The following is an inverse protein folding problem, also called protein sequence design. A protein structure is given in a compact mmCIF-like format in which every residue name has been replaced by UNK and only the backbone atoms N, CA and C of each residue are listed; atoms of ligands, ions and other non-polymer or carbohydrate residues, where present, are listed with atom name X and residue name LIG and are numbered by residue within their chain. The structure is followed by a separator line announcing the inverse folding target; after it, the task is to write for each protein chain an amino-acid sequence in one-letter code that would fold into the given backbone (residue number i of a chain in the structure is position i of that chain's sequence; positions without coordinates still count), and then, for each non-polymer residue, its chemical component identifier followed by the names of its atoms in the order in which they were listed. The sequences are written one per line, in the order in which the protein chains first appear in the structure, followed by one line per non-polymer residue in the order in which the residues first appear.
data_IF_770963058311
#
_entry.id   IF_770963058311
#
_cell.length_a   1.000
_cell.length_b   1.000
_cell.length_c   1.000
_cell.angle_alpha   90.00
_cell.angle_beta   90.00
_cell.angle_gamma   90.00
#
_symmetry.space_group_name_H-M   'P 1'
#
loop_
_entity.id
_entity.type
_entity.pdbx_description
1 polymer ?
#
# COMPACT_ATOMS: atom_id res chain seq x y z
N UNK A 1 6.13 9.02 -10.36
CA UNK A 1 7.12 10.37 -11.05
C UNK A 1 7.04 11.67 -9.81
N UNK A 2 6.15 11.82 -9.17
CA UNK A 2 6.57 13.09 -8.03
C UNK A 2 7.75 12.90 -7.20
N UNK A 3 7.54 11.41 -6.80
CA UNK A 3 8.67 11.15 -5.78
C UNK A 3 10.06 11.20 -6.63
N UNK A 4 9.99 10.82 -7.89
CA UNK A 4 11.21 10.65 -8.54
C UNK A 4 11.67 12.67 -8.74
N UNK A 5 10.62 13.33 -9.01
CA UNK A 5 10.97 14.93 -9.27
C UNK A 5 11.39 15.42 -7.94
N UNK A 6 11.04 14.54 -6.79
CA UNK A 6 11.49 15.26 -5.57
C UNK A 6 12.54 14.76 -5.46
N UNK A 7 13.04 13.95 -5.32
CA UNK A 7 14.24 13.43 -5.51
C UNK A 7 15.45 14.08 -6.44
N UNK A 8 15.06 14.60 -7.33
CA UNK A 8 15.63 15.46 -8.72
C UNK A 8 16.18 16.67 -8.02
N UNK A 9 14.99 17.18 -7.29
CA UNK A 9 15.37 18.64 -6.56
C UNK A 9 16.39 18.84 -5.67
N UNK A 10 16.26 17.62 -4.86
CA UNK A 10 16.75 17.64 -3.44
C UNK A 10 18.68 16.94 -4.00
N UNK A 11 18.51 16.22 -5.04
CA UNK A 11 20.15 15.98 -5.49
C UNK A 11 20.44 17.51 -6.22
N UNK A 12 19.83 18.01 -6.65
CA UNK A 12 20.06 19.55 -7.24
C UNK A 12 20.49 20.55 -6.10
N UNK A 13 19.72 20.60 -4.75
CA UNK A 13 20.39 21.26 -3.58
C UNK A 13 21.83 20.87 -3.33
N UNK A 14 21.72 19.30 -3.06
CA UNK A 14 23.10 18.97 -2.54
C UNK A 14 24.27 19.28 -3.81
N UNK A 15 23.84 19.45 -5.13
CA UNK A 15 24.80 19.90 -6.01
C UNK A 15 25.34 21.29 -5.92
N UNK A 16 24.16 22.11 -5.64
CA UNK A 16 24.35 23.39 -5.66
C UNK A 16 25.06 24.05 -4.29
N UNK A 17 25.00 23.60 -3.35
CA UNK A 17 25.70 23.42 -2.61
C UNK A 17 26.92 23.54 -2.47
N UNK A 18 27.71 22.68 -3.34
CA UNK A 18 29.01 22.16 -3.00
C UNK A 18 29.61 23.17 -4.23
N UNK A 19 28.79 23.72 -5.43
CA UNK A 19 29.54 23.57 -6.76
C UNK A 19 29.27 25.41 -7.02
N UNK A 20 27.66 25.78 -7.07
CA UNK A 20 26.97 26.85 -7.68
C UNK A 20 26.85 27.92 -6.65
N UNK A 21 27.26 27.74 -4.95
CA UNK A 21 26.71 28.70 -4.02
C UNK A 21 25.41 28.67 -3.49
N UNK A 22 25.21 29.95 -2.69
CA UNK A 22 24.57 29.93 -2.06
C UNK A 22 22.74 30.32 -2.49
N UNK A 23 23.18 31.54 -3.79
CA UNK A 23 22.16 31.84 -4.38
C UNK A 23 21.24 30.61 -5.21
N UNK A 24 22.14 30.06 -6.01
CA UNK A 24 21.78 28.54 -7.15
C UNK A 24 20.84 27.84 -5.89
N UNK A 25 21.31 27.68 -4.88
CA UNK A 25 21.06 26.63 -3.76
C UNK A 25 19.81 27.49 -3.00
N UNK A 26 19.64 28.37 -3.18
CA UNK A 26 18.44 29.03 -2.46
C UNK A 26 17.17 29.08 -3.79
N UNK A 27 17.31 29.05 -4.74
CA UNK A 27 16.41 28.76 -6.09
C UNK A 27 16.22 27.16 -6.02
N UNK A 28 16.82 26.25 -5.72
CA UNK A 28 16.45 25.04 -6.01
C UNK A 28 15.20 24.96 -4.62
N UNK A 29 15.92 25.38 -3.28
CA UNK A 29 15.14 25.00 -2.14
C UNK A 29 13.76 25.48 -2.03
N UNK A 30 13.73 26.64 -2.66
CA UNK A 30 12.10 27.94 -3.02
C UNK A 30 11.76 26.75 -4.25
N UNK A 31 12.10 25.97 -5.78
CA UNK A 31 11.69 24.68 -6.01
C UNK A 31 11.02 23.80 -4.97
N UNK A 32 11.97 23.22 -4.18
CA UNK A 32 11.50 22.32 -3.31
C UNK A 32 9.89 22.65 -2.60
N UNK A 33 10.00 23.86 -2.11
CA UNK A 33 8.94 24.56 -1.38
C UNK A 33 7.37 24.48 -2.39
N UNK A 34 7.81 24.61 -3.18
CA UNK A 34 6.88 25.29 -4.38
C UNK A 34 6.34 23.51 -4.49
N UNK A 35 6.76 23.16 -4.70
CA UNK A 35 6.92 21.28 -5.07
C UNK A 35 6.02 20.64 -4.26
N UNK A 36 6.40 20.77 -3.00
CA UNK A 36 5.36 20.26 -1.76
C UNK A 36 4.08 20.79 -1.62
N UNK A 37 4.49 21.91 -1.66
CA UNK A 37 3.02 23.32 -1.21
C UNK A 37 2.32 22.70 -1.95
N UNK A 38 2.19 22.40 -3.56
CA UNK A 38 1.15 22.62 -4.30
C UNK A 38 0.69 21.44 -5.51
N UNK A 39 1.84 20.17 -4.78
CA UNK A 39 1.92 19.10 -5.75
C UNK A 39 1.75 18.11 -4.65
N UNK A 40 3.33 17.12 -4.67
CA UNK A 40 2.98 15.93 -3.66
C UNK A 40 2.74 16.30 -2.29
N UNK A 41 2.58 17.20 -1.42
CA UNK A 41 2.60 17.52 0.25
C UNK A 41 1.02 17.42 -0.16
N UNK A 42 -0.32 17.77 -1.05
CA UNK A 42 -1.45 17.91 -1.22
C UNK A 42 -2.27 16.42 -0.91
N UNK A 43 -1.58 15.59 -2.05
CA UNK A 43 -2.10 14.33 -2.42
C UNK A 43 -1.34 13.05 -0.89
N UNK A 44 -0.30 13.05 -1.23
CA UNK A 44 0.46 12.17 -0.23
C UNK A 44 -0.35 11.61 1.17
N UNK A 45 -0.97 12.88 1.70
CA UNK A 45 -1.62 12.58 2.94
C UNK A 45 -2.87 11.78 2.97
N UNK A 46 -3.78 12.07 1.88
CA UNK A 46 -4.86 11.53 1.83
C UNK A 46 -4.60 9.78 1.37
N UNK A 47 -3.98 9.91 0.20
CA UNK A 47 -3.34 8.80 -0.27
C UNK A 47 -2.65 7.56 0.79
N UNK A 48 -2.13 7.85 1.49
CA UNK A 48 -1.41 6.91 2.78
C UNK A 48 -2.45 6.41 3.78
N UNK A 49 -3.74 7.82 4.07
CA UNK A 49 -4.40 7.35 4.78
C UNK A 49 -5.42 6.23 4.27
N UNK A 50 -5.86 6.32 3.21
CA UNK A 50 -6.44 5.38 2.42
C UNK A 50 -5.91 4.21 1.60
N UNK A 51 -4.84 4.06 1.91
CA UNK A 51 -3.74 2.72 0.80
C UNK A 51 -3.66 2.09 3.08
N UNK A 52 -3.33 2.78 4.31
CA UNK A 52 -3.61 2.10 5.34
C UNK A 52 -4.36 2.16 5.81
N UNK A 53 -6.06 1.57 5.16
CA UNK A 53 -6.97 1.45 5.11
C UNK A 53 -7.58 -0.05 4.83
N UNK A 54 -6.62 0.00 3.36
CA UNK A 54 -7.11 -1.24 2.49
C UNK A 54 -6.39 -1.96 2.45
N UNK A 55 -4.92 -1.86 2.72
CA UNK A 55 -3.96 -3.08 3.42
C UNK A 55 -3.52 -2.57 4.60
N UNK A 56 -4.33 -3.50 5.85
CA UNK A 56 -4.40 -3.25 7.21
C UNK A 56 -3.21 -4.01 7.75
N UNK A 57 -2.35 -4.96 6.97
CA UNK A 57 -1.10 -5.27 7.11
C UNK A 57 -0.14 -5.35 5.55
N UNK A 58 1.20 -6.01 6.00
CA UNK A 58 2.37 -6.42 5.41
C UNK A 58 2.52 -5.21 4.66
N UNK A 59 3.45 -5.19 3.58
CA UNK A 59 4.62 -4.15 2.64
C UNK A 59 3.76 -2.92 2.62
N UNK A 60 2.59 -2.95 2.01
CA UNK A 60 1.86 -1.70 1.34
C UNK A 60 1.04 -0.88 2.53
N UNK A 61 1.37 -1.54 4.16
CA UNK A 61 0.76 -0.67 5.29
C UNK A 61 2.13 -0.24 5.74
N UNK A 62 3.24 -0.38 5.82
CA UNK A 62 4.63 0.03 6.34
C UNK A 62 5.06 0.88 5.41
N UNK A 63 5.11 1.16 4.21
CA UNK A 63 5.14 2.00 3.35
C UNK A 63 4.19 3.45 3.47
N UNK A 64 2.71 2.67 3.48
CA UNK A 64 2.10 3.90 3.52
C UNK A 64 2.71 4.70 4.94
N UNK A 65 2.57 4.00 5.84
CA UNK A 65 3.06 4.52 7.56
C UNK A 65 4.05 5.73 7.49
N UNK A 66 5.38 5.15 6.29
CA UNK A 66 6.30 5.56 6.28
C UNK A 66 6.57 6.78 5.37
N UNK A 67 5.55 6.42 4.43
CA UNK A 67 5.42 7.98 3.34
C UNK A 67 5.16 9.23 3.81
N UNK A 68 4.31 8.51 5.22
CA UNK A 68 3.41 10.12 6.00
C UNK A 68 4.18 10.63 6.47
N UNK A 69 4.78 9.60 7.72
CA UNK A 69 6.21 10.43 8.83
C UNK A 69 6.93 11.15 7.81
N UNK A 70 7.49 10.66 6.43
CA UNK A 70 8.64 11.08 5.74
C UNK A 70 7.72 12.86 5.22
N UNK A 71 6.51 12.46 4.43
CA UNK A 71 5.94 13.46 4.57
C UNK A 71 5.54 14.95 5.27
N UNK A 72 5.19 14.79 6.41
CA UNK A 72 5.42 15.24 7.49
C UNK A 72 6.32 15.87 8.14
N UNK A 73 7.83 15.04 7.75
CA UNK A 73 8.78 15.20 8.18
C UNK A 73 9.29 16.50 7.01
N UNK A 74 8.83 16.39 5.63
CA UNK A 74 9.46 17.22 4.59
C UNK A 74 8.47 18.60 4.53
N UNK A 75 7.50 18.60 5.04
CA UNK A 75 6.81 19.80 5.41
C UNK A 75 7.53 20.68 6.44
N UNK A 76 7.66 20.09 7.80
CA UNK A 76 8.37 20.68 8.32
C UNK A 76 9.35 21.43 8.60
N UNK A 77 10.61 20.68 7.60
CA UNK A 77 11.98 20.58 7.15
C UNK A 77 12.10 22.03 6.27
N UNK A 78 11.26 21.75 5.57
CA UNK A 78 10.84 22.87 4.41
C UNK A 78 9.97 24.42 5.10
N UNK A 79 9.75 24.13 5.93
CA UNK A 79 8.83 25.13 6.67
C UNK A 79 7.46 26.10 5.68
N UNK A 80 6.94 24.58 5.41
CA UNK A 80 5.53 25.38 4.49
C UNK A 80 4.02 24.55 4.59
N UNK A 81 3.38 25.26 4.53
CA UNK A 81 1.98 24.94 5.16
C UNK A 81 1.50 24.36 4.06
N UNK A 82 0.99 23.06 3.41
CA UNK A 82 0.12 22.48 2.78
C UNK A 82 -1.51 22.57 3.20
N UNK A 83 -2.23 22.60 1.59
CA UNK A 83 -3.56 21.83 1.84
C UNK A 83 -4.03 21.13 1.37
N UNK A 84 -4.21 19.52 2.79
CA UNK A 84 -3.98 18.47 1.77
C UNK A 84 -5.31 17.98 1.37
N UNK A 85 -5.63 17.32 0.36
CA UNK A 85 -7.02 16.83 -0.59
C UNK A 85 -7.60 16.29 0.95
N UNK A 86 -9.03 16.53 0.96
CA UNK A 86 -9.60 15.41 1.50
C UNK A 86 -10.64 14.54 0.66
N UNK A 87 -10.57 13.72 1.47
CA UNK A 87 -11.90 12.39 0.60
C UNK A 87 -13.69 12.75 0.35
N UNK A 88 -13.78 14.49 0.01
CA UNK A 88 -14.84 14.67 -1.12
C UNK A 88 -13.65 15.50 -2.21
N UNK A 89 -12.23 15.23 -2.59
CA UNK A 89 -11.59 15.81 -3.47
C UNK A 89 -11.02 14.63 -4.46
N UNK A 90 -11.81 13.09 -3.59
CA UNK A 90 -11.40 12.11 -4.22
C UNK A 90 -12.47 11.27 -5.61
N UNK A 91 -11.46 12.10 -6.41
CA UNK A 91 -12.58 11.40 -7.77
C UNK A 91 -12.18 9.55 -8.00
N UNK A 92 -12.66 8.56 -7.94
CA UNK A 92 -12.28 7.42 -8.16
C UNK A 92 -11.85 7.39 -9.87
N UNK A 93 -10.71 6.71 -10.19
CA UNK A 93 -10.27 6.55 -11.34
C UNK A 93 -11.35 5.21 -12.14
N UNK A 94 -12.62 5.83 -13.06
CA UNK A 94 -13.45 4.78 -13.99
C UNK A 94 -12.13 4.69 -14.69
N UNK A 95 -11.79 3.15 -14.14
CA UNK A 95 -10.92 2.58 -15.28
C UNK A 95 -11.70 2.06 -16.21
N UNK A 96 -11.91 2.37 -17.20
CA UNK A 96 -12.55 2.19 -18.25
C UNK A 96 -11.21 1.69 -19.13
N UNK A 97 -11.12 0.29 -19.24
CA UNK A 97 -9.75 -0.50 -19.94
C UNK A 97 -10.03 -0.30 -21.45
N UNK A 98 -9.41 0.34 -22.41
CA UNK A 98 -9.64 0.44 -24.11
C UNK A 98 -9.91 -1.32 -24.39
N UNK A 99 -9.82 -2.34 -23.87
CA UNK A 99 -9.76 -3.14 -24.61
C UNK A 99 -10.98 -4.19 -23.72
N UNK A 100 -11.32 -3.61 -22.20
CA UNK A 100 -12.20 -4.50 -21.55
C UNK A 100 -11.21 -5.49 -20.50
N UNK A 101 -10.12 -5.41 -20.54
CA UNK A 101 -9.45 -6.18 -19.52
C UNK A 101 -9.19 -5.46 -18.74
N UNK A 102 -9.79 -5.94 -17.20
CA UNK A 102 -9.47 -5.88 -16.07
C UNK A 102 -8.16 -6.42 -15.36
N UNK A 103 -7.41 -4.95 -15.12
CA UNK A 103 -6.05 -5.53 -14.19
C UNK A 103 -6.44 -5.36 -12.84
N UNK A 104 -6.87 -5.93 -11.82
CA UNK A 104 -6.89 -6.27 -10.61
C UNK A 104 -5.84 -6.54 -9.86
N UNK A 105 -5.70 -4.78 -9.55
CA UNK A 105 -4.18 -4.68 -8.70
C UNK A 105 -4.04 -5.71 -7.34
N UNK A 106 -3.73 -6.88 -6.77
CA UNK A 106 -3.09 -7.48 -6.22
C UNK A 106 -3.96 -7.50 -4.77
N UNK A 107 -4.99 -6.79 -4.14
CA UNK A 107 -6.25 -6.75 -2.96
C UNK A 107 -7.26 -7.48 -2.94
N UNK A 108 -6.73 -9.11 -3.45
CA UNK A 108 -7.77 -10.12 -2.90
C UNK A 108 -7.24 -10.97 -2.21
N UNK A 109 -7.26 -10.37 -0.90
CA UNK A 109 -7.19 -11.39 0.10
C UNK A 109 -8.61 -11.61 0.88
N UNK A 110 -9.34 -12.38 0.39
CA UNK A 110 -10.41 -13.01 0.29
C UNK A 110 -10.84 -14.00 1.72
N UNK A 111 -9.25 -14.21 2.30
CA UNK A 111 -9.49 -15.33 3.25
C UNK A 111 -9.74 -16.50 2.71
N UNK A 112 -9.93 -17.07 1.46
CA UNK A 112 -10.64 -18.02 0.61
C UNK A 112 -9.10 -18.75 -0.37
N UNK A 113 -8.15 -18.07 -0.20
CA UNK A 113 -7.18 -18.84 -1.13
C UNK A 113 -6.79 -20.11 -0.68
N UNK A 114 -6.53 -20.11 0.70
CA UNK A 114 -6.46 -22.09 0.95
C UNK A 114 -7.75 -22.79 0.44
N UNK A 115 -8.83 -22.44 0.54
CA UNK A 115 -9.98 -23.03 -0.14
C UNK A 115 -9.98 -23.16 -2.34
N UNK A 116 -9.57 -22.12 -2.42
CA UNK A 116 -9.40 -21.56 -4.15
C UNK A 116 -8.39 -22.80 -4.16
N UNK A 117 -6.93 -22.90 -3.88
CA UNK A 117 -5.92 -23.85 -3.76
C UNK A 117 -6.24 -25.27 -3.43
N UNK A 118 -7.04 -25.57 -2.20
CA UNK A 118 -7.71 -26.87 -2.30
C UNK A 118 -8.33 -27.49 -3.44
N UNK A 119 -9.20 -26.53 -4.02
CA UNK A 119 -9.83 -27.17 -5.12
C UNK A 119 -9.40 -27.38 -6.11
N UNK A 120 -8.16 -26.70 -6.69
CA UNK A 120 -7.64 -26.46 -7.66
C UNK A 120 -6.74 -27.77 -7.65
N UNK A 121 -6.18 -28.21 -6.86
CA UNK A 121 -5.35 -29.15 -6.52
C UNK A 121 -6.16 -30.41 -6.27
N UNK A 122 -7.23 -30.64 -6.23
CA UNK A 122 -8.44 -31.64 -5.80
C UNK A 122 -8.40 -32.38 -4.33
N UNK A 123 -7.60 -31.49 -3.58
CA UNK A 123 -7.18 -31.91 -2.30
C UNK A 123 -8.22 -31.91 -1.10
N UNK A 124 -9.40 -31.60 -1.47
CA UNK A 124 -10.55 -31.00 -1.14
C UNK A 124 -11.51 -32.40 -0.75
N UNK A 125 -10.90 -33.54 -1.53
CA UNK A 125 -11.80 -34.33 -1.64
C UNK A 125 -11.26 -35.79 -0.37
N UNK A 126 -9.75 -35.06 -0.02
CA UNK A 126 -8.48 -35.85 0.53
C UNK A 126 -8.90 -35.65 2.25
N UNK A 127 -9.45 -34.11 2.66
CA UNK A 127 -9.31 -33.85 3.82
C UNK A 127 -11.09 -34.10 4.44
N UNK A 128 -12.22 -34.23 2.98
CA UNK A 128 -13.16 -35.00 3.61
C UNK A 128 -13.46 -36.58 4.17
N UNK A 129 -12.38 -37.44 3.47
CA UNK A 129 -12.17 -38.61 3.26
C UNK A 129 -11.64 -38.97 4.81
N UNK A 130 -10.29 -38.02 5.20
CA UNK A 130 -10.00 -38.16 6.23
C UNK A 130 -10.87 -37.86 7.74
N UNK A 131 -12.15 -36.59 7.59
CA UNK A 131 -12.97 -36.63 8.72
C UNK A 131 -13.74 -37.80 8.63
N UNK A 132 -14.37 -38.41 7.39
CA UNK A 132 -15.11 -39.45 7.99
C UNK A 132 -14.51 -41.28 8.32
N UNK A 133 -13.13 -40.60 7.88
CA UNK A 133 -12.24 -41.78 8.23
C UNK A 133 -12.43 -41.38 10.19
N UNK A 134 -12.21 -40.98 10.67
CA UNK A 134 -11.81 -39.82 12.28
C UNK A 134 -13.10 -40.81 12.75
N UNK A 135 -14.45 -40.59 12.04
CA UNK A 135 -15.46 -40.37 12.51
C UNK A 135 -16.49 -41.55 12.68
N UNK A 136 -15.74 -42.93 11.69
CA UNK A 136 -15.73 -43.85 11.14
C UNK A 136 -15.19 -45.03 12.35
N UNK A 137 -14.00 -44.60 13.33
CA UNK A 137 -13.31 -45.12 14.45
C UNK A 137 -13.50 -44.98 15.50
N UNK A 138 -14.71 -44.17 15.87
CA UNK A 138 -15.47 -44.02 17.31
C UNK A 138 -16.42 -45.33 17.52
N UNK A 139 -16.80 -46.49 17.01
CA UNK A 139 -17.62 -47.35 17.05
C UNK A 139 -17.00 -48.47 17.37
N UNK A 140 -16.17 -48.83 18.08
CA UNK A 140 -16.10 -50.53 18.82
C UNK A 140 -15.13 -50.18 20.16
N UNK A 141 -15.96 -50.33 21.18
CA UNK A 141 -15.59 -50.40 22.51
C UNK A 141 -16.44 -51.87 23.10
N UNK A 142 -15.83 -52.70 23.70
CA UNK A 142 -16.23 -53.97 24.34
C UNK A 142 -17.51 -54.01 24.96
N UNK A 143 -18.02 -54.83 24.17
CA UNK A 143 -18.63 -55.72 24.85
C UNK A 143 -18.94 -56.59 25.91
N UNK A 144 -19.13 -56.35 26.87
CA UNK A 144 -19.30 -57.72 28.58
C UNK A 144 -19.91 -57.79 29.23
N UNK A 145 -20.98 -58.63 29.19
CA UNK A 145 -21.74 -59.61 29.95
C UNK A 145 -21.45 -59.94 31.22
N UNK A 146 -22.73 -59.34 32.26
CA UNK A 146 -23.44 -60.07 33.64
C UNK A 146 -22.21 -59.30 34.35
#
# INVERSE_FOLDING_TARGET
VELEFMHFLTYKESYSRCHDGVDKTEIVVDAQKKFVKNHIGRWVPLFCRMLAKKSDTGLFKLIADCMSEWMDFEVAFLGVTVQPYSEADYRPATFNAPEGQTYECGAQDKGNELSMLLSEVGAESFMDQKAKEKDGEKSEGPVGTA
#
